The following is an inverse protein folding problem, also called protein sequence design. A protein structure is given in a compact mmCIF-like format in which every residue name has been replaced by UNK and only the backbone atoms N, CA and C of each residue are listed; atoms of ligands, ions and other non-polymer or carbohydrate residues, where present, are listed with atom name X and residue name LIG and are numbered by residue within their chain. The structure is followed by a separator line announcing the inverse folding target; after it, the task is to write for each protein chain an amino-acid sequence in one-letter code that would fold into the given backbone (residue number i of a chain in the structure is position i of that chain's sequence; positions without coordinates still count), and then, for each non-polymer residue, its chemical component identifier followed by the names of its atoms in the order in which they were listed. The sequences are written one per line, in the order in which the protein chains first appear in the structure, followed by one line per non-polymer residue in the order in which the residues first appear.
data_IF_477783993049
#
_entry.id   IF_477783993049
#
_cell.length_a   1.000
_cell.length_b   1.000
_cell.length_c   1.000
_cell.angle_alpha   90.00
_cell.angle_beta   90.00
_cell.angle_gamma   90.00
#
_symmetry.space_group_name_H-M   'P 1'
#
loop_
_entity.id
_entity.type
_entity.pdbx_description
1 polymer ?
#
# COMPACT_ATOMS: atom_id res chain seq x y z
N UNK A 1 4.33 14.22 61.88
CA UNK A 1 3.99 14.73 60.13
C UNK A 1 5.01 14.02 59.74
N UNK A 2 4.41 12.91 58.75
CA UNK A 2 5.60 11.82 57.58
C UNK A 2 4.69 12.57 56.22
N UNK A 3 5.94 13.07 55.99
CA UNK A 3 6.16 13.39 54.45
C UNK A 3 6.56 12.53 53.51
N UNK A 4 5.02 12.27 53.11
CA UNK A 4 4.62 11.52 51.55
C UNK A 4 5.69 12.09 50.65
N UNK A 5 6.77 11.61 50.23
CA UNK A 5 6.94 11.71 48.90
C UNK A 5 6.25 11.27 47.66
N UNK A 6 5.59 11.99 46.88
CA UNK A 6 4.64 11.68 45.66
C UNK A 6 5.82 11.43 44.40
N UNK A 7 6.60 10.15 44.40
CA UNK A 7 7.62 9.75 42.91
C UNK A 7 6.20 9.96 41.68
N UNK A 8 6.24 11.32 40.81
CA UNK A 8 5.54 11.77 39.73
C UNK A 8 6.47 10.89 38.65
N UNK A 9 6.04 9.52 38.62
CA UNK A 9 6.73 8.73 37.44
C UNK A 9 6.12 9.76 36.26
N UNK A 10 6.94 10.11 35.45
CA UNK A 10 6.99 10.44 33.92
C UNK A 10 6.84 9.40 33.39
N UNK A 11 5.54 9.22 33.42
CA UNK A 11 5.35 8.21 31.72
C UNK A 11 5.36 9.08 30.78
N UNK A 12 6.65 9.17 30.01
CA UNK A 12 7.01 9.19 28.50
C UNK A 12 6.19 8.54 28.09
N UNK A 13 4.88 8.20 27.44
CA UNK A 13 4.56 7.49 26.38
C UNK A 13 4.78 8.21 25.41
N UNK A 14 6.08 8.07 24.41
CA UNK A 14 6.80 8.00 22.91
C UNK A 14 5.36 7.62 22.37
N UNK A 15 4.59 8.34 21.57
CA UNK A 15 3.64 8.20 21.12
C UNK A 15 4.23 8.14 19.35
N UNK A 16 4.80 6.73 19.39
CA UNK A 16 5.40 5.94 18.21
C UNK A 16 4.06 5.51 17.69
N UNK A 17 3.22 6.42 17.02
CA UNK A 17 2.42 6.00 16.19
C UNK A 17 2.94 6.09 15.18
N UNK A 18 3.63 4.92 14.28
CA UNK A 18 4.31 4.72 13.22
C UNK A 18 3.06 4.71 12.74
N UNK A 19 2.60 5.31 11.54
CA UNK A 19 1.53 5.46 10.38
C UNK A 19 1.49 4.07 9.98
N UNK A 20 0.61 3.24 10.10
CA UNK A 20 0.23 2.42 9.39
C UNK A 20 0.35 2.75 7.89
N UNK A 21 1.11 1.99 7.39
CA UNK A 21 2.19 2.31 5.72
C UNK A 21 1.01 2.58 4.91
N UNK A 22 0.42 3.63 5.13
CA UNK A 22 -0.72 4.00 4.17
C UNK A 22 -0.37 4.58 2.72
N UNK A 23 0.30 3.79 1.65
CA UNK A 23 0.41 4.28 0.50
C UNK A 23 -0.03 4.71 -0.79
N UNK A 24 -1.40 5.63 -0.29
CA UNK A 24 -1.99 5.43 -1.08
C UNK A 24 -1.86 6.70 -2.03
N UNK A 25 -0.88 7.73 -1.51
CA UNK A 25 -0.40 9.13 -2.17
C UNK A 25 1.48 8.59 -2.00
N UNK A 26 1.82 9.12 -3.27
CA UNK A 26 3.00 9.00 -3.61
C UNK A 26 3.72 10.64 -3.88
N UNK A 27 4.95 10.78 -3.91
CA UNK A 27 5.56 12.04 -4.65
C UNK A 27 5.35 11.94 -6.29
N UNK A 28 5.07 13.12 -6.99
CA UNK A 28 4.67 13.18 -8.49
C UNK A 28 5.93 12.08 -8.89
N UNK A 29 6.63 12.24 -8.51
CA UNK A 29 7.67 11.57 -10.03
C UNK A 29 7.67 9.69 -9.19
N UNK A 30 7.23 9.41 -8.55
CA UNK A 30 6.53 7.67 -7.51
C UNK A 30 5.40 7.55 -8.59
N UNK A 31 4.55 8.51 -8.54
CA UNK A 31 3.02 8.14 -9.27
C UNK A 31 3.39 8.56 -11.14
N UNK A 32 4.09 9.36 -11.23
CA UNK A 32 4.24 9.14 -13.02
C UNK A 32 4.95 7.66 -13.05
N UNK A 33 5.90 7.46 -12.61
CA UNK A 33 6.89 6.13 -12.90
C UNK A 33 5.84 4.63 -12.60
N UNK A 34 5.12 4.39 -11.46
CA UNK A 34 3.95 3.86 -11.38
C UNK A 34 3.09 3.80 -12.65
N UNK A 35 2.31 4.85 -12.67
CA UNK A 35 1.13 5.43 -13.85
C UNK A 35 1.79 4.73 -15.44
N UNK A 36 3.71 4.83 -15.55
CA UNK A 36 3.79 4.81 -16.65
C UNK A 36 3.96 2.99 -16.77
N UNK A 37 4.25 2.30 -15.88
CA UNK A 37 4.47 1.06 -15.49
C UNK A 37 3.22 0.39 -15.86
N UNK A 38 1.94 0.76 -14.75
CA UNK A 38 0.40 0.28 -15.40
C UNK A 38 0.02 0.13 -16.37
N UNK A 39 0.70 1.58 -17.36
CA UNK A 39 0.10 1.51 -18.74
C UNK A 39 0.76 0.63 -19.62
N UNK A 40 2.02 1.06 -19.66
CA UNK A 40 2.97 -0.14 -20.42
C UNK A 40 1.97 -1.77 -19.72
N UNK A 41 1.45 -1.99 -18.79
CA UNK A 41 1.38 -3.35 -18.49
C UNK A 41 0.27 -3.50 -19.16
N UNK A 42 -0.95 -2.80 -19.24
CA UNK A 42 -2.12 -2.41 -19.77
C UNK A 42 -2.11 -2.54 -21.33
N UNK A 43 -1.09 -1.59 -22.00
CA UNK A 43 -1.22 -2.25 -23.12
C UNK A 43 -1.19 -3.20 -23.95
N UNK A 44 0.04 -4.31 -22.68
CA UNK A 44 0.75 -5.22 -23.05
C UNK A 44 0.39 -6.51 -23.16
N UNK A 45 -1.05 -6.63 -22.68
CA UNK A 45 -2.21 -7.62 -22.44
C UNK A 45 -3.49 -7.34 -22.51
N UNK A 46 -4.16 -8.09 -23.31
CA UNK A 46 -5.53 -7.96 -23.63
C UNK A 46 -6.58 -8.57 -22.38
N UNK A 47 -6.68 -8.52 -21.25
CA UNK A 47 -6.87 -8.41 -19.81
C UNK A 47 -6.05 -8.16 -19.16
N UNK A 48 -5.36 -6.85 -18.70
CA UNK A 48 -4.60 -6.72 -17.95
C UNK A 48 -5.28 -6.30 -16.29
N UNK A 49 -4.54 -7.84 -15.73
CA UNK A 49 -5.10 -8.34 -13.86
C UNK A 49 -3.99 -7.79 -13.15
N UNK A 50 -4.31 -7.44 -12.34
CA UNK A 50 -3.18 -6.94 -10.59
C UNK A 50 -4.26 -7.56 -9.73
N UNK A 51 -3.44 -7.53 -8.78
CA UNK A 51 -4.42 -8.25 -7.30
C UNK A 51 -3.81 -7.13 -5.98
N UNK A 52 -5.61 -7.69 -5.92
CA UNK A 52 -5.04 -6.67 -4.57
C UNK A 52 -5.20 -7.35 -3.42
N UNK A 53 -4.34 -7.73 -2.33
CA UNK A 53 -4.29 -8.58 -0.89
C UNK A 53 -3.60 -7.31 0.45
N UNK A 54 -5.07 -6.81 1.09
CA UNK A 54 -4.53 -6.41 2.97
C UNK A 54 -4.50 -7.44 3.88
N UNK A 55 -3.76 -8.13 4.20
CA UNK A 55 -3.45 -8.91 5.36
C UNK A 55 -3.90 -8.05 6.55
N UNK A 56 -3.39 -7.01 6.76
CA UNK A 56 -3.96 -5.96 8.16
C UNK A 56 -5.64 -5.76 8.21
N UNK A 57 -6.17 -5.93 6.94
CA UNK A 57 -7.47 -5.70 6.41
C UNK A 57 -8.24 -6.65 7.09
N UNK A 58 -7.64 -8.04 7.17
CA UNK A 58 -7.86 -9.10 7.34
C UNK A 58 -8.49 -10.54 6.06
N UNK A 59 -8.40 -9.64 4.54
CA UNK A 59 -8.48 -10.49 3.68
C UNK A 59 -8.07 -11.41 3.57
N UNK A 60 -9.27 -12.75 3.43
CA UNK A 60 -9.18 -13.91 3.22
C UNK A 60 -8.87 -14.22 1.97
N UNK A 61 -8.70 -13.97 1.05
CA UNK A 61 -8.34 -14.51 -0.14
C UNK A 61 -7.68 -12.85 -1.04
N UNK A 62 -6.79 -13.59 -2.32
CA UNK A 62 -6.65 -12.41 -3.07
C UNK A 62 -7.23 -12.06 -4.06
N UNK A 63 -7.86 -10.43 -4.06
CA UNK A 63 -8.81 -10.37 -4.72
C UNK A 63 -8.47 -9.33 -6.59
N UNK A 64 -8.17 -9.90 -7.77
CA UNK A 64 -8.32 -9.78 -8.93
C UNK A 64 -8.70 -8.01 -9.51
N UNK A 65 -8.00 -7.52 -10.22
CA UNK A 65 -8.40 -6.36 -10.25
C UNK A 65 -7.91 -5.94 -12.03
N UNK A 66 -9.29 -5.77 -12.88
CA UNK A 66 -8.97 -5.45 -14.40
C UNK A 66 -8.47 -4.28 -14.06
N UNK A 67 -7.33 -3.86 -14.51
CA UNK A 67 -7.21 -2.67 -15.02
C UNK A 67 -7.66 -1.98 -16.86
N UNK A 68 -8.80 -1.54 -16.36
CA UNK A 68 -9.73 -0.60 -17.25
C UNK A 68 -9.65 0.63 -17.81
N UNK A 69 -9.26 1.43 -16.74
CA UNK A 69 -8.93 2.93 -16.03
C UNK A 69 -7.99 2.87 -15.54
N UNK A 70 -7.07 4.05 -15.85
CA UNK A 70 -5.95 4.56 -15.18
C UNK A 70 -5.69 6.54 -15.21
N UNK A 71 -6.01 6.96 -14.27
CA UNK A 71 -6.07 8.56 -14.04
C UNK A 71 -5.16 9.11 -12.96
N UNK A 72 -4.12 9.57 -13.51
CA UNK A 72 -3.25 10.73 -12.42
C UNK A 72 -4.40 11.42 -11.84
N UNK A 73 -4.16 11.77 -10.76
CA UNK A 73 -4.84 12.40 -9.46
C UNK A 73 -3.99 13.43 -8.26
N UNK A 74 -3.75 14.54 -8.99
CA UNK A 74 -3.03 15.32 -8.09
C UNK A 74 -3.68 15.38 -6.37
N UNK A 75 -2.64 15.17 -5.39
CA UNK A 75 -3.63 15.38 -4.07
C UNK A 75 -3.22 17.47 -3.43
N UNK A 76 -4.05 17.74 -2.76
CA UNK A 76 -4.52 18.68 -2.10
C UNK A 76 -2.80 19.27 -0.95
N UNK A 77 -1.60 18.10 -1.40
CA UNK A 77 -0.41 18.73 -0.50
C UNK A 77 0.21 18.54 -1.62
N UNK A 78 1.01 19.66 -2.12
CA UNK A 78 1.92 20.01 -3.60
C UNK A 78 3.10 18.86 -3.11
N UNK A 79 3.59 18.16 -4.53
CA UNK A 79 4.39 17.44 -4.48
C UNK A 79 4.12 15.76 -4.63
N UNK A 80 2.66 15.62 -3.96
CA UNK A 80 2.28 14.47 -3.93
C UNK A 80 1.03 13.61 -4.87
N UNK A 81 0.89 13.12 -5.22
CA UNK A 81 -0.20 12.32 -6.24
C UNK A 81 -0.65 11.03 -6.15
N UNK A 82 -1.71 10.65 -6.57
CA UNK A 82 -2.18 9.21 -7.04
C UNK A 82 -2.80 8.59 -8.02
N UNK A 83 -2.59 7.46 -8.31
CA UNK A 83 -3.47 6.48 -9.36
C UNK A 83 -4.71 6.18 -9.09
N UNK A 84 -5.72 6.72 -9.82
CA UNK A 84 -7.02 5.60 -9.49
C UNK A 84 -6.52 4.91 -10.65
N UNK A 85 -7.12 3.59 -10.30
CA UNK A 85 -7.55 2.17 -11.46
C UNK A 85 -9.04 2.37 -11.21
N UNK A 86 -9.97 2.08 -12.46
CA UNK A 86 -11.04 2.17 -12.20
C UNK A 86 -11.81 2.99 -11.15
N UNK A 87 -11.52 4.75 -11.51
CA UNK A 87 -11.97 5.18 -10.86
C UNK A 87 -12.07 5.36 -9.01
N UNK A 88 -10.75 4.30 -8.79
CA UNK A 88 -11.30 4.36 -7.05
C UNK A 88 -9.84 4.52 -7.07
N UNK A 89 -9.40 5.20 -5.49
CA UNK A 89 -8.14 4.87 -5.23
C UNK A 89 -7.86 3.99 -4.40
N UNK A 90 -6.18 3.29 -4.77
CA UNK A 90 -5.89 2.06 -3.87
C UNK A 90 -4.42 2.48 -3.27
N UNK A 91 -4.32 1.76 -2.10
CA UNK A 91 -3.20 1.55 -1.09
C UNK A 91 -2.12 0.79 -1.67
N UNK A 92 -1.25 1.60 -2.56
CA UNK A 92 -0.04 0.74 -3.47
C UNK A 92 1.15 -0.97 -2.40
N UNK A 93 0.78 -0.29 -1.36
CA UNK A 93 1.18 -1.12 -0.54
C UNK A 93 0.41 -2.73 -0.03
N UNK A 94 -0.86 -2.44 -0.86
CA UNK A 94 -1.48 -3.98 -1.17
C UNK A 94 -2.11 -4.20 -2.60
N UNK A 95 -1.62 -3.85 -3.50
CA UNK A 95 -1.31 -3.85 -5.02
C UNK A 95 -0.23 -5.00 -5.50
N UNK A 96 -0.24 -5.62 -6.29
CA UNK A 96 0.53 -6.44 -6.79
C UNK A 96 0.39 -6.60 -7.80
N UNK A 97 1.57 -6.23 -8.87
CA UNK A 97 1.67 -6.24 -10.40
C UNK A 97 2.48 -8.18 -10.60
N UNK A 98 2.01 -8.86 -11.08
CA UNK A 98 2.79 -10.41 -11.45
C UNK A 98 3.41 -10.76 -10.28
N UNK A 99 2.73 -11.09 -9.26
CA UNK A 99 3.46 -11.25 -7.72
C UNK A 99 3.63 -10.54 -7.32
N UNK A 100 4.15 -9.21 -7.81
CA UNK A 100 5.45 -8.11 -7.17
C UNK A 100 4.32 -7.06 -5.93
N UNK A 101 4.66 -6.34 -4.72
CA UNK A 101 4.07 -5.55 -4.24
C UNK A 101 4.76 -4.64 -4.85
N UNK A 102 3.73 -3.38 -5.32
CA UNK A 102 3.71 -2.23 -6.02
C UNK A 102 4.18 -1.43 -4.94
N UNK A 103 3.89 -1.22 -3.09
CA UNK A 103 4.57 -0.50 -2.53
C UNK A 103 5.97 -0.41 -2.04
N UNK A 104 6.58 -1.86 -2.52
CA UNK A 104 7.81 -2.33 -1.88
C UNK A 104 9.00 -1.40 -2.43
N UNK A 105 8.55 -1.24 -4.35
CA UNK A 105 9.48 -0.02 -4.84
C UNK A 105 9.74 1.22 -4.93
N UNK A 106 8.77 1.91 -3.96
CA UNK A 106 8.35 3.40 -3.44
C UNK A 106 8.81 3.05 -1.63
N UNK A 107 9.59 2.45 -1.23
CA UNK A 107 9.80 2.06 0.38
C UNK A 107 8.68 2.33 0.82
N UNK A 108 7.33 1.57 0.43
CA UNK A 108 5.91 1.39 1.37
C UNK A 108 6.15 -0.34 1.59
N UNK A 109 6.95 -0.05 2.51
CA UNK A 109 6.76 -1.47 3.43
C UNK A 109 5.44 -2.19 3.86
N UNK A 110 5.08 -3.25 3.16
CA UNK A 110 4.21 -4.12 3.63
C UNK A 110 4.78 -5.58 3.91
N UNK A 111 5.03 -6.10 4.94
CA UNK A 111 5.93 -7.14 5.52
C UNK A 111 5.40 -8.61 4.45
N UNK A 112 4.94 -8.30 3.56
CA UNK A 112 4.26 -9.74 2.57
C UNK A 112 3.88 -9.47 0.78
N UNK A 113 4.61 -10.63 0.48
CA UNK A 113 4.42 -10.44 -0.76
C UNK A 113 3.22 -11.58 -1.35
N UNK A 114 2.96 -11.23 -2.70
CA UNK A 114 1.93 -12.04 -3.28
C UNK A 114 2.23 -13.23 -3.58
N UNK A 115 3.39 -13.45 -4.32
CA UNK A 115 3.93 -14.75 -4.39
C UNK A 115 4.35 -15.60 -3.59
N UNK A 116 4.22 -15.58 -2.84
CA UNK A 116 4.22 -16.46 -0.91
C UNK A 116 2.90 -16.57 -0.48
N UNK A 117 1.99 -15.58 -0.83
CA UNK A 117 0.74 -16.40 -0.22
C UNK A 117 0.30 -17.70 -1.63
N UNK A 118 0.33 -17.43 -2.80
CA UNK A 118 0.10 -18.99 -3.98
C UNK A 118 0.92 -19.65 -3.55
N UNK A 119 2.20 -19.81 -2.97
CA UNK A 119 2.73 -20.70 -2.69
C UNK A 119 2.31 -21.68 -1.30
N UNK A 120 1.51 -21.07 -0.35
CA UNK A 120 1.21 -21.37 1.02
C UNK A 120 -0.26 -22.33 0.56
N UNK A 121 -1.45 -21.88 -0.24
CA UNK A 121 -2.60 -22.63 -0.61
C UNK A 121 -2.34 -23.50 -1.25
N UNK A 122 -0.76 -23.98 -2.21
CA UNK A 122 -1.05 -25.46 -2.65
C UNK A 122 -0.08 -26.48 -1.54
N UNK A 123 -0.18 -25.98 -0.50
CA UNK A 123 0.30 -26.99 0.23
C UNK A 123 -1.10 -27.72 1.32
N UNK A 124 -2.14 -28.05 1.08
CA UNK A 124 -3.82 -28.07 1.55
C UNK A 124 -4.23 -29.67 0.74
#
# INVERSE_FOLDING_TARGET
MKLRTYLVSLLLFSSQCFAQDHCKYLSVKHVTELFDELAQFKAQHSTPVIDYYCGPCNDDYVRPIVLEELEYKPHQVKGFASVLINGKAYDFAYLYLKGKNLGHKYNCKTSVSSETLFASQNKG
#
